data_IF_104875223480
#
_entry.id   IF_104875223480
#
_cell.length_a   1.000
_cell.length_b   1.000
_cell.length_c   1.000
_cell.angle_alpha   90.00
_cell.angle_beta   90.00
_cell.angle_gamma   90.00
#
_symmetry.space_group_name_H-M   'P 1'
#
loop_
_entity.id
_entity.type
_entity.pdbx_description
1 polymer ?
#
# COMPACT_ATOMS: atom_id res chain seq x y z
N UNK A 1 -15.50 -2.96 -16.28
CA UNK A 1 -16.36 -3.47 -16.13
C UNK A 1 -17.25 -3.11 -14.76
N UNK A 2 -16.61 -3.12 -13.36
CA UNK A 2 -17.14 -2.84 -11.76
C UNK A 2 -18.28 -1.59 -12.33
N UNK A 3 -18.24 -0.65 -12.71
CA UNK A 3 -19.26 0.55 -13.07
C UNK A 3 -20.26 0.02 -14.03
N UNK A 4 -20.13 -1.08 -14.73
CA UNK A 4 -21.05 -1.78 -15.90
C UNK A 4 -21.92 -2.86 -14.87
N UNK A 5 -21.44 -3.22 -14.19
CA UNK A 5 -22.10 -4.27 -12.79
C UNK A 5 -23.11 -3.41 -12.05
N UNK A 6 -22.39 -2.26 -11.25
CA UNK A 6 -23.18 -1.46 -10.31
C UNK A 6 -24.54 -0.72 -11.37
N UNK A 7 -23.93 -0.18 -12.54
CA UNK A 7 -24.93 0.83 -13.35
C UNK A 7 -26.51 -0.94 -13.80
N UNK A 8 -25.80 -1.54 -13.72
CA UNK A 8 -27.23 -2.85 -14.29
C UNK A 8 -28.19 -2.73 -13.16
N UNK A 9 -27.65 -2.31 -11.71
CA UNK A 9 -28.52 -2.75 -10.39
C UNK A 9 -29.35 -1.25 -10.33
N UNK A 10 -28.86 -0.18 -10.34
CA UNK A 10 -29.19 1.13 -10.72
C UNK A 10 -28.67 2.07 -9.82
N UNK A 11 -27.46 2.05 -9.91
CA UNK A 11 -26.00 2.87 -9.32
C UNK A 11 -25.78 3.55 -10.73
N UNK A 12 -26.68 5.06 -10.67
CA UNK A 12 -25.71 6.32 -11.41
C UNK A 12 -24.31 6.07 -11.76
N UNK A 13 -23.44 5.54 -11.87
CA UNK A 13 -21.98 5.20 -11.96
C UNK A 13 -21.51 4.89 -13.57
N UNK A 14 -20.49 6.10 -14.04
CA UNK A 14 -19.80 5.11 -14.71
C UNK A 14 -18.40 5.53 -14.90
N UNK A 15 -17.57 4.96 -15.11
CA UNK A 15 -15.72 5.80 -15.55
C UNK A 15 -15.55 6.83 -15.88
N UNK A 16 -16.52 7.66 -16.84
CA UNK A 16 -15.97 9.04 -17.06
C UNK A 16 -16.69 9.62 -15.83
N UNK A 17 -17.73 9.59 -14.72
CA UNK A 17 -18.50 10.35 -13.87
C UNK A 17 -17.41 10.02 -12.56
N UNK A 18 -16.61 8.87 -13.07
CA UNK A 18 -15.31 8.87 -11.97
C UNK A 18 -14.41 9.74 -12.50
N UNK A 19 -14.10 9.65 -13.84
CA UNK A 19 -13.11 10.59 -14.10
C UNK A 19 -13.21 12.01 -13.52
N UNK A 20 -14.18 12.51 -13.85
CA UNK A 20 -14.65 13.83 -13.51
C UNK A 20 -14.68 14.45 -12.15
N UNK A 21 -15.06 13.00 -11.44
CA UNK A 21 -15.66 13.36 -9.60
C UNK A 21 -14.19 13.39 -8.73
N UNK A 22 -13.05 12.55 -9.95
CA UNK A 22 -11.55 12.13 -9.50
C UNK A 22 -10.45 12.69 -10.56
N UNK A 23 -10.34 14.00 -10.61
CA UNK A 23 -9.36 14.06 -12.26
C UNK A 23 -8.42 14.06 -11.79
N UNK A 24 -7.02 13.88 -12.77
CA UNK A 24 -5.86 13.38 -12.62
C UNK A 24 -5.34 12.54 -11.80
N UNK A 25 -6.12 11.09 -11.45
CA UNK A 25 -5.83 10.03 -10.73
C UNK A 25 -6.27 8.55 -11.15
N UNK A 26 -5.39 7.86 -10.68
CA UNK A 26 -5.69 6.48 -11.09
C UNK A 26 -6.96 6.01 -10.52
N UNK A 27 -8.14 5.79 -11.03
CA UNK A 27 -9.43 5.13 -10.43
C UNK A 27 -8.80 3.73 -9.58
N UNK A 28 -9.38 4.17 -8.26
CA UNK A 28 -9.03 2.74 -7.49
C UNK A 28 -10.61 2.87 -6.75
N UNK A 29 -10.74 1.33 -5.86
CA UNK A 29 -11.87 0.78 -5.14
C UNK A 29 -12.56 2.08 -4.16
N UNK A 30 -11.06 3.01 -3.26
CA UNK A 30 -11.11 4.13 -2.63
C UNK A 30 -11.87 5.20 -3.27
N UNK A 31 -11.71 5.43 -4.66
CA UNK A 31 -12.46 6.66 -5.34
C UNK A 31 -13.99 5.64 -5.67
N UNK A 32 -14.63 4.89 -6.16
CA UNK A 32 -15.33 4.25 -6.14
C UNK A 32 -16.39 4.40 -4.94
N UNK A 33 -15.97 3.97 -3.61
CA UNK A 33 -16.37 4.06 -2.11
C UNK A 33 -16.83 5.25 -2.10
N UNK A 34 -15.99 6.48 -2.35
CA UNK A 34 -16.11 8.02 -1.97
C UNK A 34 -17.14 8.44 -3.32
N UNK A 35 -16.71 8.17 -4.02
CA UNK A 35 -18.24 8.26 -4.93
C UNK A 35 -19.58 7.87 -4.64
N UNK A 36 -19.75 6.41 -4.52
CA UNK A 36 -20.93 5.88 -3.73
C UNK A 36 -21.28 6.80 -2.42
N UNK A 37 -20.64 6.54 -1.31
CA UNK A 37 -20.94 7.62 -0.74
C UNK A 37 -21.28 9.40 -0.49
N UNK A 38 -20.67 9.99 -1.59
CA UNK A 38 -21.09 11.25 -1.78
C UNK A 38 -22.46 11.54 -2.56
N UNK A 39 -23.11 9.92 -3.30
CA UNK A 39 -23.91 10.20 -4.00
C UNK A 39 -25.29 9.56 -3.18
N UNK A 40 -24.90 9.35 -1.78
CA UNK A 40 -25.65 9.06 -0.83
C UNK A 40 -26.42 7.78 -1.23
N UNK A 41 -26.04 6.72 -1.82
CA UNK A 41 -26.02 5.14 -1.99
C UNK A 41 -24.78 4.08 -0.97
N UNK A 42 -24.30 4.93 0.07
CA UNK A 42 -23.99 4.23 1.35
C UNK A 42 -23.93 5.06 2.32
N UNK A 43 -23.86 5.09 3.60
CA UNK A 43 -23.84 6.08 4.82
C UNK A 43 -22.22 6.22 5.37
N UNK A 44 -21.73 5.57 4.81
CA UNK A 44 -19.95 5.58 5.05
C UNK A 44 -19.03 4.58 4.46
N UNK A 45 -17.63 4.67 4.33
CA UNK A 45 -17.29 3.70 3.20
C UNK A 45 -17.12 2.53 4.00
N UNK A 46 -16.91 1.89 4.99
CA UNK A 46 -16.97 0.32 5.06
C UNK A 46 -18.06 -0.07 4.20
N UNK A 47 -19.41 0.42 4.99
CA UNK A 47 -20.53 0.10 3.94
C UNK A 47 -20.53 -0.26 2.29
N UNK A 48 -20.02 0.49 1.86
CA UNK A 48 -19.63 0.89 -0.02
C UNK A 48 -18.62 -0.90 -0.16
N UNK A 49 -17.57 -1.13 0.74
CA UNK A 49 -17.05 -2.33 0.73
C UNK A 49 -18.06 -3.55 1.18
N UNK A 50 -18.34 -3.40 1.83
CA UNK A 50 -19.20 -4.29 2.54
C UNK A 50 -20.62 -4.81 1.34
N UNK A 51 -21.20 -3.96 1.23
CA UNK A 51 -22.43 -3.96 -0.14
C UNK A 51 -22.00 -4.25 -1.72
N UNK A 52 -20.75 -3.53 -2.21
CA UNK A 52 -20.57 -3.21 -3.03
C UNK A 52 -19.26 -3.57 -4.01
N UNK A 53 -17.91 -3.21 -3.07
CA UNK A 53 -16.21 -3.39 -3.31
C UNK A 53 -15.79 -4.40 -3.28
N UNK A 54 -16.21 -5.27 -1.78
CA UNK A 54 -15.75 -5.98 -1.87
C UNK A 54 -15.65 -7.35 -2.48
N UNK A 55 -14.44 -8.18 -2.30
CA UNK A 55 -13.42 -8.97 -3.05
C UNK A 55 -14.95 -10.52 -3.12
N UNK A 56 -15.60 -10.62 -2.39
CA UNK A 56 -17.12 -11.52 -2.05
C UNK A 56 -18.31 -10.83 -2.27
N UNK A 57 -18.32 -9.65 -3.14
CA UNK A 57 -19.63 -8.53 -3.83
C UNK A 57 -19.71 -9.39 -5.62
N UNK A 58 -20.94 -9.57 -5.84
CA UNK A 58 -21.53 -9.70 -7.41
C UNK A 58 -20.47 -8.61 -8.57
N UNK A 59 -20.65 -7.27 -7.69
CA UNK A 59 -19.47 -6.38 -8.53
C UNK A 59 -18.37 -6.39 -8.38
N UNK A 60 -17.61 -7.16 -7.33
CA UNK A 60 -16.19 -7.78 -8.05
C UNK A 60 -15.56 -8.13 -9.22
N UNK A 61 -14.24 -7.53 -10.12
CA UNK A 61 -13.83 -7.81 -10.83
C UNK A 61 -12.03 -8.75 -10.84
N UNK A 62 -12.53 -9.29 -10.48
CA UNK A 62 -10.71 -9.69 -10.46
C UNK A 62 -9.80 -9.48 -11.15
N UNK A 63 -8.93 -8.93 -10.83
CA UNK A 63 -7.43 -8.01 -11.72
C UNK A 63 -6.68 -10.06 -11.51
N UNK A 64 -6.10 -9.79 -12.64
CA UNK A 64 -4.39 -10.27 -12.68
C UNK A 64 -3.65 -9.26 -11.79
N UNK A 65 -3.42 -10.68 -10.84
CA UNK A 65 -2.48 -10.28 -9.70
C UNK A 65 -1.17 -10.77 -10.04
N UNK A 66 -0.20 -9.66 -10.29
CA UNK A 66 1.35 -9.64 -10.30
C UNK A 66 1.20 -10.27 -8.80
N UNK A 67 2.05 -11.60 -8.85
CA UNK A 67 3.17 -12.09 -7.61
C UNK A 67 3.69 -10.90 -7.08
N UNK A 68 4.51 -10.84 -5.95
CA UNK A 68 5.15 -10.16 -5.24
C UNK A 68 6.61 -10.04 -5.66
N UNK A 69 7.17 -11.00 -6.28
CA UNK A 69 8.38 -10.96 -7.04
C UNK A 69 8.28 -10.25 -7.95
N UNK A 70 7.11 -10.34 -9.13
CA UNK A 70 6.86 -9.68 -9.99
C UNK A 70 6.84 -8.36 -10.04
N UNK A 71 6.03 -7.72 -8.76
CA UNK A 71 6.35 -6.62 -8.22
C UNK A 71 7.50 -6.29 -8.03
N UNK A 72 8.31 -6.81 -7.21
CA UNK A 72 9.80 -6.41 -7.26
C UNK A 72 10.37 -6.41 -8.61
N UNK A 73 10.90 -7.28 -9.33
CA UNK A 73 10.96 -7.18 -10.59
C UNK A 73 10.81 -6.34 -11.57
N UNK A 74 9.23 -5.45 -11.54
CA UNK A 74 8.65 -4.69 -12.29
C UNK A 74 9.28 -2.91 -11.78
N UNK A 75 9.52 -2.73 -10.65
CA UNK A 75 10.64 -1.79 -9.63
C UNK A 75 11.39 -1.34 -9.79
N UNK A 76 11.80 -2.98 -9.99
CA UNK A 76 14.26 -2.78 -10.43
C UNK A 76 13.66 -2.75 -11.94
N UNK A 77 13.01 -2.54 -12.71
CA UNK A 77 13.17 -2.73 -14.07
C UNK A 77 13.13 -1.07 -14.57
N UNK A 78 12.50 0.08 -13.51
CA UNK A 78 12.61 1.40 -13.80
C UNK A 78 13.13 1.94 -12.80
N UNK A 79 14.47 1.02 -12.37
CA UNK A 79 15.42 1.56 -12.07
C UNK A 79 14.96 2.03 -10.27
N UNK A 80 14.00 1.81 -9.59
CA UNK A 80 12.88 2.16 -8.69
C UNK A 80 13.46 0.87 -7.87
N UNK A 81 13.92 1.50 -6.11
CA UNK A 81 13.94 0.59 -4.76
C UNK A 81 12.78 -0.17 -3.97
N UNK A 82 12.58 -1.49 -4.39
CA UNK A 82 11.98 -2.24 -3.73
C UNK A 82 11.62 -2.51 -2.73
N UNK A 83 10.58 -1.55 -1.76
CA UNK A 83 10.28 -1.98 -0.53
C UNK A 83 9.13 -2.74 0.37
N UNK A 84 9.27 -3.33 1.27
CA UNK A 84 7.89 -3.87 1.56
C UNK A 84 7.05 -3.45 2.68
N UNK A 85 6.52 -2.83 2.19
CA UNK A 85 6.25 -1.73 3.25
C UNK A 85 4.90 -2.59 4.17
N UNK A 86 4.61 -1.99 5.52
CA UNK A 86 4.36 -2.15 6.91
C UNK A 86 3.09 -3.54 7.07
N UNK A 87 4.62 -4.51 7.20
CA UNK A 87 4.67 -5.64 6.83
C UNK A 87 4.03 -6.46 7.89
N UNK A 88 4.10 -5.91 9.39
CA UNK A 88 2.97 -6.28 10.53
C UNK A 88 1.32 -6.01 10.07
N UNK A 89 0.46 -5.74 9.23
CA UNK A 89 -0.19 -5.73 9.24
C UNK A 89 -1.09 -6.60 7.37
N UNK A 90 -0.26 -7.49 7.35
CA UNK A 90 -0.62 -8.76 7.00
C UNK A 90 -0.72 -9.83 7.61
N UNK A 91 -0.90 -9.46 9.03
CA UNK A 91 -0.97 -10.29 10.18
C UNK A 91 -0.91 -11.73 9.99
N UNK A 92 0.62 -12.26 9.63
CA UNK A 92 1.10 -12.98 9.38
C UNK A 92 1.92 -13.64 10.46
N UNK A 93 2.31 -14.89 11.01
CA UNK A 93 3.38 -15.28 11.70
C UNK A 93 4.69 -15.58 11.51
N UNK A 94 5.32 -15.14 12.17
CA UNK A 94 7.03 -14.67 12.46
C UNK A 94 7.35 -15.83 11.31
N UNK A 95 7.40 -17.01 10.90
CA UNK A 95 7.54 -17.77 10.22
C UNK A 95 7.17 -17.52 8.50
N UNK A 96 6.18 -17.39 8.72
CA UNK A 96 5.29 -16.53 6.69
C UNK A 96 5.76 -15.51 6.16
N UNK A 97 6.15 -14.31 7.28
CA UNK A 97 6.63 -13.50 7.59
C UNK A 97 8.15 -13.11 6.77
N UNK A 98 9.35 -14.60 7.00
CA UNK A 98 10.52 -14.55 7.48
C UNK A 98 10.64 -15.38 6.04
N UNK A 99 9.66 -16.09 5.69
CA UNK A 99 9.66 -16.96 4.88
C UNK A 99 9.53 -16.21 3.39
N UNK A 100 8.50 -15.28 3.64
CA UNK A 100 8.13 -14.14 2.67
C UNK A 100 9.34 -13.33 2.01
N UNK A 101 9.93 -12.79 2.93
CA UNK A 101 10.66 -11.67 2.96
C UNK A 101 12.32 -12.27 2.49
N UNK A 102 12.55 -13.94 2.60
CA UNK A 102 13.55 -13.99 2.16
C UNK A 102 13.45 -14.66 0.28
N UNK A 103 11.88 -15.15 0.49
CA UNK A 103 11.56 -15.43 -1.30
C UNK A 103 11.58 -13.81 -1.68
N UNK A 104 11.38 -12.79 -1.51
CA UNK A 104 11.22 -11.48 -1.86
C UNK A 104 12.87 -11.02 -2.37
N UNK A 105 13.61 -11.27 -1.13
CA UNK A 105 14.95 -10.67 -0.80
C UNK A 105 15.61 -11.63 -2.17
N UNK A 106 15.96 -12.95 -2.86
CA UNK A 106 15.45 -13.40 -3.59
C UNK A 106 15.08 -13.00 -5.01
N UNK A 107 14.28 -12.44 -5.01
CA UNK A 107 13.85 -11.70 -6.45
C UNK A 107 14.01 -10.57 -6.44
N UNK A 108 15.37 -9.65 -5.39
CA UNK A 108 15.97 -8.47 -5.13
C UNK A 108 15.30 -7.51 -4.87
N UNK A 109 14.39 -7.70 -3.68
CA UNK A 109 13.76 -6.75 -2.31
C UNK A 109 15.32 -5.93 -1.87
N UNK A 110 14.82 -4.67 -1.70
CA UNK A 110 16.17 -3.76 -1.68
C UNK A 110 15.73 -3.06 0.28
N UNK A 111 14.27 -3.26 0.59
CA UNK A 111 14.48 -2.63 2.03
C UNK A 111 12.85 -3.25 2.18
N UNK A 112 12.68 -2.90 3.56
CA UNK A 112 11.86 -3.36 4.33
C UNK A 112 11.44 -2.07 5.37
N UNK A 113 10.02 -1.93 5.18
CA UNK A 113 9.14 -0.96 6.27
C UNK A 113 9.62 -1.41 7.94
N UNK A 114 10.64 -0.39 8.23
CA UNK A 114 10.76 -1.51 9.69
C UNK A 114 9.90 0.01 10.67
N UNK A 115 9.82 1.25 10.53
CA UNK A 115 9.49 2.58 10.79
C UNK A 115 8.09 3.12 10.50
N UNK A 116 7.43 2.82 11.01
CA UNK A 116 5.57 2.75 11.06
C UNK A 116 4.72 3.15 11.77
N UNK A 117 4.20 4.31 11.31
CA UNK A 117 2.80 4.98 12.18
C UNK A 117 2.10 4.63 13.43
N UNK A 118 2.16 3.09 13.16
CA UNK A 118 1.49 2.40 14.15
C UNK A 118 2.45 1.34 14.82
N UNK A 119 3.59 1.39 14.48
CA UNK A 119 4.12 0.01 15.55
C UNK A 119 4.27 0.55 16.58
N UNK A 120 4.60 -0.69 17.43
CA UNK A 120 5.48 -0.63 18.81
C UNK A 120 6.65 -0.57 18.95
N UNK A 121 7.27 -0.10 19.62
CA UNK A 121 8.47 -0.56 19.76
C UNK A 121 8.97 -1.72 19.89
N UNK A 122 8.36 -2.77 19.90
CA UNK A 122 8.52 -4.26 20.22
C UNK A 122 8.00 -4.29 18.57
N UNK A 123 7.45 -4.45 17.97
CA UNK A 123 7.29 -4.24 16.50
C UNK A 123 8.53 -3.55 15.57
N UNK A 124 8.78 -2.62 15.62
CA UNK A 124 9.80 -1.91 15.09
C UNK A 124 11.17 -2.40 15.27
N UNK A 125 11.60 -3.21 16.65
CA UNK A 125 12.87 -3.81 16.71
C UNK A 125 12.37 -4.98 15.97
N UNK A 126 11.89 -5.94 16.23
CA UNK A 126 11.53 -6.77 15.20
C UNK A 126 11.79 -6.87 14.05
N UNK A 127 10.95 -5.72 12.97
CA UNK A 127 11.31 -5.73 11.34
C UNK A 127 12.77 -4.66 11.31
N UNK A 128 13.88 -4.34 12.25
CA UNK A 128 14.72 -3.97 12.10
C UNK A 128 15.60 -5.00 12.34
N UNK A 129 15.45 -6.47 12.72
CA UNK A 129 16.18 -7.35 13.39
C UNK A 129 15.78 -8.38 11.90
N UNK A 130 14.63 -8.06 11.63
CA UNK A 130 14.12 -8.93 10.12
C UNK A 130 15.04 -8.10 9.13
N UNK A 131 14.92 -7.18 8.76
CA UNK A 131 16.05 -6.32 7.82
C UNK A 131 17.14 -6.65 7.67
N UNK A 132 17.69 -7.02 9.25
CA UNK A 132 19.27 -6.97 9.18
C UNK A 132 19.51 -8.78 9.00
N UNK A 133 18.72 -9.40 9.45
CA UNK A 133 18.82 -10.96 9.12
C UNK A 133 18.96 -11.19 7.51
N UNK A 134 18.02 -10.38 6.81
CA UNK A 134 18.17 -10.50 5.09
C UNK A 134 19.22 -10.17 4.74
N UNK A 135 19.85 -9.07 5.40
CA UNK A 135 20.81 -7.38 4.71
C UNK A 135 19.94 -6.61 3.90
N UNK A 136 18.83 -6.42 4.02
CA UNK A 136 18.12 -5.21 3.92
C UNK A 136 18.55 -4.06 4.39
N UNK A 137 17.89 -2.86 3.63
CA UNK A 137 17.91 -1.48 4.14
C UNK A 137 16.41 -2.02 4.52
N UNK A 138 16.55 -0.52 5.73
CA UNK A 138 15.48 -0.24 6.62
C UNK A 138 14.91 0.88 5.66
N UNK A 139 13.29 1.30 5.90
CA UNK A 139 12.60 2.52 5.00
C UNK A 139 12.17 2.76 6.26
N UNK A 140 11.06 3.84 6.41
CA UNK A 140 10.00 4.19 7.36
C UNK A 140 9.07 5.31 6.38
N UNK A 141 7.44 5.61 7.04
CA UNK A 141 6.33 6.15 6.37
C UNK A 141 5.17 6.60 7.32
N UNK A 142 4.94 7.37 7.39
CA UNK A 142 3.94 7.36 7.91
C UNK A 142 2.49 7.38 7.54
N UNK A 143 2.24 6.76 5.93
CA UNK A 143 1.06 6.01 5.87
C UNK A 143 0.04 6.70 5.11
N UNK A 144 0.36 8.13 5.42
CA UNK A 144 -0.83 9.29 4.95
C UNK A 144 -1.46 9.19 3.99
N UNK A 145 -2.87 9.36 4.00
CA UNK A 145 -3.37 9.34 2.98
C UNK A 145 -4.89 10.45 2.96
N UNK A 146 -4.10 11.33 3.31
CA UNK A 146 -5.59 12.72 3.12
C UNK A 146 -6.60 13.16 4.24
N UNK A 147 -7.18 13.18 4.09
CA UNK A 147 -8.91 12.85 4.39
C UNK A 147 -9.11 11.61 4.73
N UNK A 148 -9.04 10.19 3.55
CA UNK A 148 -8.83 8.88 3.98
C UNK A 148 -8.26 8.55 5.22
N UNK A 149 -7.84 9.21 5.71
CA UNK A 149 -7.28 8.67 7.40
C UNK A 149 -6.83 9.84 8.26
N UNK A 150 -7.76 10.09 8.92
CA UNK A 150 -8.24 11.29 9.66
C UNK A 150 -7.24 11.29 10.79
N UNK A 151 -6.52 11.95 11.35
CA UNK A 151 -5.68 12.05 12.63
C UNK A 151 -4.39 11.67 11.80
N UNK A 152 -3.92 10.98 11.10
CA UNK A 152 -2.56 10.53 10.56
C UNK A 152 -1.98 11.67 9.70
N UNK A 153 -1.04 12.48 10.24
CA UNK A 153 -0.23 13.20 9.43
C UNK A 153 0.72 13.13 8.48
N UNK A 154 1.37 14.06 7.67
CA UNK A 154 2.51 13.57 7.01
C UNK A 154 3.58 13.55 7.39
N UNK A 155 4.57 12.81 7.87
CA UNK A 155 5.77 12.58 8.28
C UNK A 155 5.99 12.39 10.16
N UNK A 156 4.89 12.93 10.58
CA UNK A 156 4.86 12.59 12.40
C UNK A 156 3.58 11.87 12.41
N UNK A 157 3.24 11.27 11.37
CA UNK A 157 2.00 9.98 11.80
C UNK A 157 0.77 10.51 12.80
N UNK A 158 0.81 9.30 13.42
CA UNK A 158 -0.14 10.04 14.81
C UNK A 158 0.63 11.14 15.87
N UNK A 159 1.29 12.12 15.36
CA UNK A 159 2.13 12.75 16.07
C UNK A 159 3.45 12.06 17.46
N UNK A 160 3.86 11.04 16.92
CA UNK A 160 5.23 9.95 17.94
C UNK A 160 5.83 9.87 16.42
N UNK A 161 5.93 9.55 15.00
CA UNK A 161 6.38 9.27 13.94
C UNK A 161 7.81 9.95 14.37
N UNK A 162 8.67 9.36 14.53
CA UNK A 162 10.16 10.13 13.52
C UNK A 162 11.31 9.12 12.95
N UNK A 163 11.28 9.34 11.62
CA UNK A 163 12.09 9.15 10.55
C UNK A 163 13.65 9.44 10.43
N UNK A 164 14.44 9.13 10.61
CA UNK A 164 16.17 9.42 10.85
C UNK A 164 16.45 9.89 9.00
N UNK A 165 17.08 11.14 8.64
CA UNK A 165 17.32 11.33 7.20
C UNK A 165 18.19 10.18 6.93
N UNK A 166 19.37 10.13 7.33
CA UNK A 166 20.12 8.47 7.61
C UNK A 166 19.44 7.73 6.72
N UNK A 167 18.18 7.19 6.91
CA UNK A 167 17.28 5.85 6.12
C UNK A 167 17.35 6.12 4.91
N UNK A 168 16.90 7.53 4.46
CA UNK A 168 16.69 8.35 3.03
C UNK A 168 18.17 8.33 2.36
N UNK A 169 18.87 8.35 2.79
CA UNK A 169 20.59 8.50 2.40
C UNK A 169 20.80 7.14 2.32
N UNK A 170 20.73 6.37 3.00
CA UNK A 170 20.87 4.98 2.99
C UNK A 170 20.40 4.26 1.67
N UNK A 171 19.31 4.68 1.43
CA UNK A 171 17.94 4.36 0.55
C UNK A 171 18.66 4.85 -1.10
N UNK A 172 19.09 6.25 -0.87
CA UNK A 172 19.16 6.96 -2.10
C UNK A 172 21.18 6.33 -2.51
N UNK A 173 21.83 5.91 -1.34
CA UNK A 173 23.30 5.53 -2.10
C UNK A 173 22.85 3.98 -2.51
N UNK A 174 22.07 3.21 -2.21
CA UNK A 174 21.29 1.94 -2.92
C UNK A 174 21.10 2.13 -4.08
N UNK A 175 20.54 2.70 -4.46
CA UNK A 175 19.74 3.92 -5.66
C UNK A 175 20.91 3.79 -6.74
N UNK A 176 21.86 4.50 -6.27
CA UNK A 176 23.13 4.83 -7.10
C UNK A 176 24.39 3.63 -7.49
N UNK A 177 24.24 2.62 -6.04
CA UNK A 177 24.73 1.39 -6.33
C UNK A 177 24.00 0.27 -7.38
N UNK A 178 23.11 0.38 -7.22
CA UNK A 178 22.44 -0.65 -7.94
C UNK A 178 22.33 -0.37 -9.46
N UNK A 179 22.06 1.05 -10.40
CA UNK A 179 21.57 1.62 -11.65
C UNK A 179 22.47 2.81 -11.74
N UNK A 180 23.60 3.04 -11.25
CA UNK A 180 24.77 3.96 -11.78
C UNK A 180 24.13 5.50 -12.46
N UNK A 181 22.89 6.08 -11.36
CA UNK A 181 22.29 7.34 -11.50
C UNK A 181 22.29 7.98 -10.10
#
# INVERSE_FOLDING_TARGET
>A
KMCARLAADGIDISYEKLLEAFPDCVITRGHYSRYLLDHGYVKNLPEAFDRYLGDNTKYFVPREKITPAQAVSLILAVKGIPVLAHPTLYHMGKDNLSSLVRHLKEAGLVALEAVYSTYSAGEERQMRQLAARYGLLISGGSDFHGKSKPGLELGTGYGKLFIPEDILIALKKKRKELFDV
#
